data_IF_092507037352
#
_entry.id   IF_092507037352
#
_cell.length_a   1.000
_cell.length_b   1.000
_cell.length_c   1.000
_cell.angle_alpha   90.00
_cell.angle_beta   90.00
_cell.angle_gamma   90.00
#
_symmetry.space_group_name_H-M   'P 1'
#
loop_
_entity.id
_entity.type
_entity.pdbx_description
1 polymer ?
#
# COMPACT_ATOMS: atom_id res chain seq x y z
N UNK A 1 -19.21 -31.25 17.52
CA UNK A 1 -17.99 -30.90 16.34
C UNK A 1 -18.32 -29.43 15.71
N UNK A 2 -17.66 -28.78 16.43
CA UNK A 2 -17.43 -27.27 15.62
C UNK A 2 -16.83 -27.15 14.08
N UNK A 3 -17.40 -26.59 13.32
CA UNK A 3 -17.00 -26.97 11.73
C UNK A 3 -16.15 -25.71 12.15
N UNK A 4 -14.83 -25.20 12.72
CA UNK A 4 -14.40 -23.79 12.18
C UNK A 4 -13.64 -23.76 11.11
N UNK A 5 -14.20 -23.69 9.66
CA UNK A 5 -13.39 -23.61 8.61
C UNK A 5 -13.19 -22.17 8.73
N UNK A 6 -11.60 -21.90 8.89
CA UNK A 6 -11.48 -20.56 8.61
C UNK A 6 -11.04 -20.39 7.26
N UNK A 7 -11.93 -20.35 6.58
CA UNK A 7 -12.05 -20.85 4.95
C UNK A 7 -10.89 -19.65 4.34
N UNK A 8 -9.71 -19.61 4.76
CA UNK A 8 -8.43 -19.17 4.21
C UNK A 8 -8.61 -18.93 2.39
N UNK A 9 -8.64 -17.55 1.85
CA UNK A 9 -8.65 -17.61 0.32
C UNK A 9 -7.93 -17.72 -0.23
N UNK A 10 -7.76 -18.97 -0.26
CA UNK A 10 -6.06 -19.28 -1.44
C UNK A 10 -5.11 -18.26 -2.65
N UNK A 11 -6.60 -17.36 -3.14
CA UNK A 11 -6.21 -17.34 -4.07
C UNK A 11 -6.05 -15.69 -3.70
N UNK A 12 -6.23 -14.71 -2.82
CA UNK A 12 -5.36 -13.58 -1.99
C UNK A 12 -4.56 -13.77 -1.48
N UNK A 13 -4.23 -15.37 -1.33
CA UNK A 13 -2.52 -15.88 -0.52
C UNK A 13 -2.14 -16.01 -1.56
N UNK A 14 -1.90 -16.48 -2.47
CA UNK A 14 -1.50 -16.81 -3.85
C UNK A 14 -0.87 -15.33 -4.41
N UNK A 15 -1.79 -14.54 -4.99
CA UNK A 15 -1.61 -12.83 -4.92
C UNK A 15 -0.71 -12.16 -4.36
N UNK A 16 -0.88 -12.35 -3.00
CA UNK A 16 0.25 -11.67 -2.58
C UNK A 16 1.08 -12.48 -2.20
N UNK A 17 1.54 -13.70 -2.24
CA UNK A 17 2.91 -14.77 -2.49
C UNK A 17 3.69 -14.33 -4.26
N UNK A 18 2.77 -13.86 -5.04
CA UNK A 18 3.63 -13.73 -6.42
C UNK A 18 3.85 -12.25 -5.89
N UNK A 19 3.26 -11.06 -5.58
CA UNK A 19 3.83 -9.62 -5.36
C UNK A 19 5.10 -9.83 -4.64
N UNK A 20 4.91 -10.26 -3.64
CA UNK A 20 6.45 -10.55 -3.16
C UNK A 20 7.18 -11.30 -3.66
N UNK A 21 7.20 -11.83 -4.66
CA UNK A 21 8.27 -12.44 -5.69
C UNK A 21 8.42 -11.78 -6.80
N UNK A 22 7.73 -10.96 -7.58
CA UNK A 22 7.51 -10.19 -8.15
C UNK A 22 8.67 -8.91 -7.80
N UNK A 23 7.97 -8.71 -6.50
CA UNK A 23 9.53 -7.44 -5.73
C UNK A 23 10.57 -7.83 -5.59
N UNK A 24 10.89 -8.85 -4.66
CA UNK A 24 12.15 -9.68 -4.21
C UNK A 24 13.15 -9.67 -5.78
N UNK A 25 12.25 -10.70 -6.88
CA UNK A 25 12.98 -10.49 -8.36
C UNK A 25 13.39 -9.54 -8.84
N UNK A 26 12.22 -8.14 -8.74
CA UNK A 26 12.26 -6.92 -9.48
C UNK A 26 13.72 -5.98 -8.96
N UNK A 27 14.07 -6.07 -7.73
CA UNK A 27 15.14 -5.69 -7.06
C UNK A 27 16.20 -6.03 -7.15
N UNK A 28 16.42 -7.84 -6.88
CA UNK A 28 17.63 -8.45 -7.34
C UNK A 28 17.89 -8.84 -8.68
N UNK A 29 17.40 -8.35 -9.69
CA UNK A 29 17.80 -8.26 -10.95
C UNK A 29 17.99 -6.79 -11.38
N UNK A 30 17.60 -6.00 -10.87
CA UNK A 30 18.31 -4.35 -11.21
C UNK A 30 19.06 -4.50 -10.03
N UNK A 31 19.91 -4.95 -9.25
CA UNK A 31 21.18 -4.99 -8.48
C UNK A 31 22.22 -5.36 -9.14
N UNK A 32 21.49 -7.05 -9.66
CA UNK A 32 22.66 -7.77 -10.39
C UNK A 32 23.38 -7.43 -11.98
N UNK A 33 22.10 -7.19 -12.39
CA UNK A 33 22.16 -6.64 -14.15
C UNK A 33 23.03 -5.98 -14.36
N UNK A 34 23.75 -6.39 -15.01
CA UNK A 34 25.15 -5.13 -15.63
C UNK A 34 24.46 -3.96 -16.24
N UNK A 35 25.10 -3.31 -16.53
CA UNK A 35 24.11 -1.93 -17.60
C UNK A 35 24.60 -2.12 -18.87
N UNK A 36 25.46 -3.07 -19.52
CA UNK A 36 25.72 -4.10 -20.95
C UNK A 36 24.28 -4.49 -21.32
N UNK A 37 23.49 -5.31 -20.34
CA UNK A 37 22.68 -5.78 -20.73
C UNK A 37 21.46 -4.76 -20.48
N UNK A 38 20.87 -3.79 -19.99
CA UNK A 38 20.33 -3.18 -20.26
C UNK A 38 19.53 -1.80 -21.28
N UNK A 39 19.40 -2.83 -22.25
CA UNK A 39 18.59 -2.12 -23.75
C UNK A 39 17.78 -2.41 -23.84
N UNK A 40 16.76 -1.46 -24.26
CA UNK A 40 15.27 -1.68 -24.60
C UNK A 40 15.82 -2.02 -26.26
N UNK A 41 16.38 -2.40 -26.72
CA UNK A 41 16.24 -3.12 -28.02
C UNK A 41 16.32 -4.91 -27.82
N UNK A 42 16.76 -5.22 -26.03
CA UNK A 42 16.63 -6.17 -26.05
C UNK A 42 14.92 -6.62 -25.25
N UNK A 43 14.13 -7.36 -25.95
CA UNK A 43 12.75 -7.75 -26.04
C UNK A 43 12.52 -8.44 -24.68
N UNK A 44 13.76 -8.86 -24.36
CA UNK A 44 13.52 -9.88 -22.76
C UNK A 44 13.94 -8.58 -21.95
N UNK A 45 14.50 -8.26 -22.16
CA UNK A 45 14.84 -6.62 -21.00
C UNK A 45 13.74 -5.94 -20.42
N UNK A 46 12.71 -5.54 -22.15
CA UNK A 46 11.73 -4.54 -22.14
C UNK A 46 10.62 -5.10 -21.69
N UNK A 47 10.23 -6.30 -22.12
CA UNK A 47 9.12 -7.14 -21.16
C UNK A 47 9.24 -6.95 -19.25
N UNK A 48 10.74 -7.46 -18.98
CA UNK A 48 10.76 -7.51 -17.65
C UNK A 48 10.48 -5.94 -17.27
N UNK A 49 11.34 -5.23 -17.81
CA UNK A 49 11.16 -3.43 -17.12
C UNK A 49 9.88 -3.24 -17.44
N UNK A 50 8.78 -3.56 -17.97
CA UNK A 50 7.47 -3.32 -17.92
C UNK A 50 6.72 -4.22 -16.68
N UNK A 51 7.26 -5.76 -16.79
CA UNK A 51 6.61 -6.00 -15.93
C UNK A 51 6.92 -5.69 -14.43
N UNK A 52 8.49 -5.45 -14.12
CA UNK A 52 9.02 -4.65 -13.20
C UNK A 52 8.24 -3.27 -12.65
N UNK A 53 7.69 -2.61 -13.54
CA UNK A 53 7.10 -1.58 -13.71
C UNK A 53 5.75 -1.67 -12.92
N UNK A 54 4.66 -2.06 -12.94
CA UNK A 54 3.22 -3.08 -12.94
C UNK A 54 3.09 -3.33 -11.73
N UNK A 55 4.35 -4.22 -11.20
CA UNK A 55 4.92 -5.09 -9.48
C UNK A 55 3.90 -3.99 -8.26
N UNK A 56 4.96 -2.87 -8.46
CA UNK A 56 4.11 -2.05 -7.37
C UNK A 56 2.52 -1.38 -6.75
N UNK A 57 2.24 -1.35 -8.84
CA UNK A 57 0.62 -0.68 -8.32
C UNK A 57 0.00 -1.99 -8.38
N UNK A 58 0.09 -3.77 -8.33
CA UNK A 58 -0.75 -4.15 -8.39
C UNK A 58 -0.79 -4.89 -6.78
N UNK A 59 0.34 -4.50 -5.73
CA UNK A 59 0.85 -4.57 -4.54
C UNK A 59 -0.33 -3.76 -4.06
N UNK A 60 -0.17 -2.19 -4.47
CA UNK A 60 -1.07 -1.29 -4.12
C UNK A 60 -2.06 -1.88 -3.69
N UNK A 61 -2.95 -2.30 -5.04
CA UNK A 61 -3.87 -2.79 -4.91
C UNK A 61 -4.48 -3.50 -4.79
N UNK A 62 -3.88 -4.60 -4.70
CA UNK A 62 -4.21 -6.03 -3.93
C UNK A 62 -4.35 -5.87 -2.73
N UNK A 63 -3.37 -5.31 -1.82
CA UNK A 63 -3.49 -4.70 -0.33
C UNK A 63 -4.96 -3.94 -0.05
N UNK A 64 -5.48 -3.23 -1.04
CA UNK A 64 -6.84 -1.75 -0.66
C UNK A 64 -7.81 -3.08 -0.89
N UNK A 65 -7.74 -3.59 -1.73
CA UNK A 65 -8.78 -4.77 -2.25
C UNK A 65 -9.13 -6.07 -1.42
N UNK A 66 -8.29 -6.26 -0.77
CA UNK A 66 -8.05 -7.23 0.54
C UNK A 66 -8.36 -6.98 1.65
N UNK A 67 -7.95 -5.53 2.05
CA UNK A 67 -8.82 -4.97 3.30
C UNK A 67 -10.15 -4.71 2.88
N UNK A 68 -10.82 -3.87 2.33
CA UNK A 68 -12.17 -3.22 1.64
C UNK A 68 -12.73 -4.59 1.44
N UNK A 69 -13.02 -5.96 1.59
CA UNK A 69 -13.16 -7.03 1.05
C UNK A 69 -13.18 -7.70 2.41
N UNK A 70 -12.14 -7.80 3.44
CA UNK A 70 -12.54 -8.06 5.01
C UNK A 70 -13.10 -7.29 5.76
N UNK A 71 -12.91 -6.08 5.30
CA UNK A 71 -13.87 -4.59 5.90
C UNK A 71 -15.23 -5.10 5.82
N UNK A 72 -15.64 -5.31 4.70
CA UNK A 72 -17.04 -5.37 4.13
C UNK A 72 -17.60 -7.12 4.72
N UNK A 73 -16.86 -7.98 4.52
CA UNK A 73 -17.55 -9.13 5.09
C UNK A 73 -17.69 -9.39 6.37
N UNK A 74 -17.23 -8.44 7.36
CA UNK A 74 -17.86 -8.42 8.49
C UNK A 74 -19.38 -8.16 9.12
N UNK A 75 -19.76 -8.04 10.11
CA UNK A 75 -20.99 -8.22 10.27
C UNK A 75 -21.24 -7.13 11.32
N UNK A 76 -20.36 -7.31 12.83
CA UNK A 76 -20.30 -5.78 13.39
C UNK A 76 -20.60 -4.42 12.58
N UNK A 77 -20.82 -3.89 13.79
CA UNK A 77 -20.99 -2.50 13.52
C UNK A 77 -19.73 -1.85 13.85
N UNK A 78 -19.77 -0.80 12.81
CA UNK A 78 -18.46 -0.08 11.96
C UNK A 78 -17.46 0.40 13.63
N UNK A 79 -18.03 0.71 14.57
CA UNK A 79 -17.34 0.78 15.91
C UNK A 79 -16.75 0.16 16.93
N UNK A 80 -17.61 -1.05 16.87
CA UNK A 80 -16.98 -2.67 17.32
C UNK A 80 -16.29 -3.35 16.52
N UNK A 81 -16.08 -3.12 15.53
CA UNK A 81 -15.12 -4.04 14.04
C UNK A 81 -13.76 -4.38 14.82
N UNK A 82 -13.17 -5.34 15.12
CA UNK A 82 -11.72 -5.66 14.88
C UNK A 82 -11.07 -4.94 14.18
N UNK A 83 -11.73 -5.04 13.15
CA UNK A 83 -10.62 -4.61 11.65
C UNK A 83 -10.81 -3.22 11.36
N UNK A 84 -11.82 -2.56 11.58
CA UNK A 84 -11.23 -0.99 12.08
C UNK A 84 -9.81 -0.81 12.71
N UNK A 85 -10.24 -1.24 13.64
CA UNK A 85 -9.21 -0.68 14.75
C UNK A 85 -7.49 -1.29 14.76
N UNK A 86 -7.93 -2.57 13.92
CA UNK A 86 -6.70 -3.29 13.22
C UNK A 86 -5.82 -2.44 11.94
N UNK A 87 -6.63 -1.98 11.48
CA UNK A 87 -6.66 -1.45 10.51
C UNK A 87 -5.84 -0.03 10.42
N UNK A 88 -6.66 0.76 11.48
CA UNK A 88 -5.94 2.17 11.86
C UNK A 88 -4.48 1.76 12.35
N UNK A 89 -4.53 1.27 13.36
CA UNK A 89 -3.03 0.76 13.72
C UNK A 89 -2.48 0.57 12.78
N UNK A 90 -2.50 -0.41 11.93
CA UNK A 90 -2.04 -1.42 11.14
C UNK A 90 -1.10 0.87 9.89
N UNK A 91 -2.32 1.33 9.79
CA UNK A 91 -2.19 2.39 8.84
C UNK A 91 -0.76 3.32 9.69
N UNK A 92 -1.47 3.66 10.40
CA UNK A 92 -0.48 4.62 11.43
C UNK A 92 0.97 4.20 11.29
N UNK A 93 0.90 2.88 11.98
CA UNK A 93 2.31 1.95 11.97
C UNK A 93 3.19 2.17 10.91
N UNK A 94 2.28 1.70 9.72
CA UNK A 94 3.41 2.01 7.96
C UNK A 94 3.61 3.49 8.12
N UNK A 95 2.60 4.44 8.11
CA UNK A 95 3.18 6.06 8.08
C UNK A 95 4.33 6.57 8.97
N UNK A 96 4.41 6.09 10.45
CA UNK A 96 5.51 6.11 10.95
C UNK A 96 6.57 5.49 10.69
N UNK A 97 6.60 4.00 10.42
CA UNK A 97 7.65 3.17 9.92
C UNK A 97 8.21 4.57 8.00
N UNK A 98 7.04 4.76 7.45
CA UNK A 98 7.71 5.18 6.50
C UNK A 98 8.57 6.90 6.80
N UNK A 99 8.30 7.47 7.58
CA UNK A 99 9.06 8.49 7.87
C UNK A 99 10.53 7.93 8.51
N UNK A 100 10.44 7.18 9.61
CA UNK A 100 11.53 6.62 10.37
C UNK A 100 12.65 6.10 9.68
N UNK A 101 12.37 5.74 8.58
CA UNK A 101 13.48 5.12 7.66
C UNK A 101 14.12 6.23 6.33
N UNK A 102 13.41 7.30 6.14
CA UNK A 102 14.15 8.11 5.59
C UNK A 102 13.97 9.51 6.74
N UNK A 103 14.36 9.41 7.67
CA UNK A 103 15.11 10.29 9.09
C UNK A 103 16.14 11.17 8.62
N UNK A 104 15.73 12.35 8.94
CA UNK A 104 17.00 13.42 8.02
C UNK A 104 18.54 13.65 8.77
N UNK A 105 18.80 12.61 9.42
CA UNK A 105 19.56 13.11 10.36
C UNK A 105 20.18 11.72 11.14
N UNK A 106 21.40 11.59 11.86
CA UNK A 106 21.71 10.35 12.49
C UNK A 106 21.26 10.77 14.45
N UNK A 107 21.22 11.90 14.49
CA UNK A 107 20.92 12.85 15.63
C UNK A 107 19.39 12.61 15.93
N UNK A 108 18.90 12.13 16.88
CA UNK A 108 17.56 12.50 17.42
C UNK A 108 16.69 13.13 17.86
N UNK A 109 17.22 14.49 18.13
CA UNK A 109 16.92 15.43 18.91
C UNK A 109 17.56 16.64 18.21
N UNK A 110 18.52 16.83 17.32
CA UNK A 110 19.12 17.80 17.11
C UNK A 110 19.11 18.30 15.38
N UNK A 111 18.78 19.20 15.15
CA UNK A 111 18.28 19.46 13.71
C UNK A 111 18.99 20.67 13.32
N UNK A 112 19.84 21.25 13.80
CA UNK A 112 20.72 22.52 13.52
C UNK A 112 21.79 22.27 12.86
N UNK A 113 21.89 21.10 12.05
CA UNK A 113 22.94 20.80 10.70
C UNK A 113 22.01 20.28 9.93
N UNK A 114 20.70 20.39 10.37
CA UNK A 114 19.54 19.55 8.63
C UNK A 114 19.62 20.20 7.30
N UNK A 115 20.48 19.82 6.08
CA UNK A 115 20.58 20.84 4.89
C UNK A 115 18.78 20.41 4.47
N UNK A 116 18.70 21.71 3.63
CA UNK A 116 17.76 21.92 2.67
C UNK A 116 17.25 20.31 1.93
N UNK A 117 17.99 19.65 1.49
CA UNK A 117 18.20 18.76 0.67
C UNK A 117 18.01 17.42 1.70
N UNK A 118 18.46 17.11 2.63
CA UNK A 118 18.03 16.50 3.61
C UNK A 118 16.41 15.80 4.19
N UNK A 119 16.21 17.49 4.36
CA UNK A 119 14.56 17.78 4.30
C UNK A 119 13.64 17.37 3.42
N UNK A 120 14.10 17.39 2.11
CA UNK A 120 13.67 17.11 1.00
C UNK A 120 13.17 15.30 0.90
N UNK A 121 14.18 14.36 1.40
CA UNK A 121 14.44 13.37 1.85
C UNK A 121 13.25 12.51 2.61
N UNK A 122 13.19 13.51 3.79
CA UNK A 122 12.08 12.93 4.75
C UNK A 122 10.75 13.37 4.55
N UNK A 123 10.71 14.50 3.25
CA UNK A 123 9.05 14.71 3.25
C UNK A 123 8.95 13.61 2.00
N UNK A 124 9.66 13.10 1.14
CA UNK A 124 9.28 12.25 0.31
C UNK A 124 8.32 11.18 0.53
N UNK A 125 7.68 11.10 -0.39
CA UNK A 125 5.87 10.04 0.02
C UNK A 125 6.55 8.83 -1.04
N UNK A 126 6.88 7.78 0.02
CA UNK A 126 6.93 6.35 -0.44
C UNK A 126 6.38 5.34 -0.59
N UNK A 127 6.20 4.25 -0.80
CA UNK A 127 5.23 3.15 -1.05
C UNK A 127 4.83 2.79 0.15
N UNK A 128 4.89 2.54 1.52
CA UNK A 128 4.81 2.57 2.99
C UNK A 128 3.84 3.70 3.34
N UNK A 129 3.85 5.03 2.66
CA UNK A 129 2.70 6.67 3.17
C UNK A 129 1.76 6.08 2.28
N UNK A 130 1.75 5.60 1.15
CA UNK A 130 0.73 5.28 0.44
C UNK A 130 -0.17 4.29 0.75
N UNK A 131 0.05 3.46 1.45
CA UNK A 131 -0.57 2.24 1.67
C UNK A 131 -1.44 2.18 3.02
N UNK A 132 -0.86 3.34 3.78
CA UNK A 132 -1.31 3.85 5.11
C UNK A 132 -1.96 4.91 4.94
N UNK A 133 -2.10 5.74 4.22
CA UNK A 133 -2.75 6.53 3.71
C UNK A 133 -4.70 5.73 2.52
N UNK A 134 -3.95 5.38 1.78
CA UNK A 134 -5.30 3.77 1.31
C UNK A 134 -5.86 3.33 2.31
N UNK A 135 -5.39 2.60 3.43
CA UNK A 135 -5.65 2.06 4.70
C UNK A 135 -7.10 2.87 5.14
N UNK A 136 -6.39 4.39 5.49
CA UNK A 136 -7.32 5.26 6.06
C UNK A 136 -8.87 5.75 5.02
N UNK A 137 -8.06 5.86 3.84
CA UNK A 137 -9.07 6.57 3.05
C UNK A 137 -10.03 5.34 2.91
N UNK A 138 -9.77 3.90 2.72
CA UNK A 138 -11.39 3.26 3.02
C UNK A 138 -11.64 3.21 4.23
N UNK A 139 -11.24 3.02 5.56
CA UNK A 139 -11.92 3.14 6.68
C UNK A 139 -12.97 4.64 7.26
N UNK A 140 -12.42 5.57 6.26
CA UNK A 140 -13.00 6.77 6.68
C UNK A 140 -14.00 6.92 5.44
N UNK A 141 -13.99 6.08 4.16
CA UNK A 141 -15.11 5.93 2.91
C UNK A 141 -16.37 4.86 3.76
N UNK A 142 -15.72 4.05 4.08
CA UNK A 142 -16.96 3.09 4.91
C UNK A 142 -17.62 3.87 6.10
N UNK A 143 -16.93 4.59 6.65
CA UNK A 143 -17.22 5.57 8.13
C UNK A 143 -18.63 6.49 7.41
N UNK A 144 -17.94 7.27 6.46
CA UNK A 144 -19.07 7.84 6.00
C UNK A 144 -20.47 7.27 4.99
N UNK A 145 -19.81 6.36 4.20
CA UNK A 145 -21.33 5.75 3.66
C UNK A 145 -21.70 4.96 5.15
N UNK A 146 -21.53 4.55 5.85
CA UNK A 146 -22.52 4.31 7.21
C UNK A 146 -23.34 5.35 7.48
N UNK A 147 -22.30 6.43 7.72
CA UNK A 147 -23.05 7.88 8.98
C UNK A 147 -24.02 8.67 7.41
N UNK A 148 -23.84 8.72 6.50
CA UNK A 148 -24.67 8.88 5.01
C UNK A 148 -25.42 8.68 4.51
N UNK A 149 -25.71 7.39 4.44
CA UNK A 149 -26.76 6.20 4.46
C UNK A 149 -26.57 5.97 2.49
N UNK A 150 -25.11 6.14 2.27
CA UNK A 150 -24.79 6.28 0.74
C UNK A 150 -24.11 4.99 0.31
N UNK A 151 -24.14 4.09 -0.69
CA UNK A 151 -23.08 3.31 -1.33
C UNK A 151 -21.59 3.57 -0.85
N UNK A 152 -20.89 2.21 -0.71
CA UNK A 152 -19.71 2.67 -0.52
C UNK A 152 -18.81 2.87 -1.81
N UNK A 153 -18.87 1.94 -2.88
CA UNK A 153 -18.98 2.46 -4.31
C UNK A 153 -18.88 4.18 -4.48
N UNK A 154 -20.04 4.64 -4.26
CA UNK A 154 -20.64 5.61 -4.95
C UNK A 154 -19.30 6.48 -3.95
N UNK A 155 -19.02 6.55 -2.56
CA UNK A 155 -18.56 7.42 -2.34
C UNK A 155 -16.76 7.41 -2.83
N UNK A 156 -16.36 6.07 -3.34
CA UNK A 156 -14.61 5.83 -4.10
C UNK A 156 -15.09 6.65 -5.00
N UNK A 157 -15.44 6.03 -6.23
CA UNK A 157 -16.25 6.73 -7.71
C UNK A 157 -16.03 8.44 -7.21
N UNK A 158 -16.86 8.68 -6.42
CA UNK A 158 -16.37 10.07 -6.34
C UNK A 158 -15.27 10.86 -5.85
N UNK A 159 -14.70 10.30 -4.95
CA UNK A 159 -12.91 10.35 -4.39
C UNK A 159 -11.90 10.19 -5.56
N UNK A 160 -12.03 9.09 -6.05
CA UNK A 160 -11.42 8.98 -7.80
C UNK A 160 -11.81 10.14 -8.51
N UNK A 161 -12.81 10.50 -9.07
CA UNK A 161 -13.27 11.69 -9.72
C UNK A 161 -12.20 12.68 -9.04
N UNK A 162 -12.98 13.16 -8.48
CA UNK A 162 -12.20 14.42 -7.61
C UNK A 162 -10.60 14.31 -7.60
N UNK A 163 -10.07 13.45 -7.12
CA UNK A 163 -8.18 12.88 -7.43
C UNK A 163 -7.88 13.02 -8.75
N UNK A 164 -8.88 12.69 -10.24
CA UNK A 164 -8.49 12.86 -11.49
C UNK A 164 -8.28 14.35 -12.10
N UNK A 165 -9.48 14.84 -11.50
CA UNK A 165 -9.49 16.48 -11.60
C UNK A 165 -8.58 17.72 -10.71
N UNK A 166 -7.85 16.94 -9.96
CA UNK A 166 -6.72 18.30 -9.32
C UNK A 166 -5.59 17.91 -9.60
#
# INVERSE_FOLDING_TARGET
MSTNSNNRILYIDLLRAFAVIMMIQGHTVDTFLADEYRSMDSTGYSIWLTLRGFTAPIFMFAAGLIFTYLLRADTFTFLSNPRVKKGVKRAFTLIIIGYLLRYPTYRIFDFTYVSQSQWDIFYTVDALHLIGFGLLTIIMSVFFAKRMHFSLNTILISFMFILFLV
#
